data_IF_526862416975
#
_entry.id   IF_526862416975
#
_cell.length_a   1.000
_cell.length_b   1.000
_cell.length_c   1.000
_cell.angle_alpha   90.00
_cell.angle_beta   90.00
_cell.angle_gamma   90.00
#
_symmetry.space_group_name_H-M   'P 1'
#
loop_
_entity.id
_entity.type
_entity.pdbx_description
1 polymer ?
#
# COMPACT_ATOMS: atom_id res chain seq x y z
N UNK A 1 -17.31 -33.05 9.49
CA UNK A 1 -17.10 -32.42 8.43
C UNK A 1 -17.04 -30.58 8.68
N UNK A 2 -16.08 -30.16 8.95
CA UNK A 2 -16.06 -28.55 9.28
C UNK A 2 -16.33 -27.51 7.71
N UNK A 3 -17.22 -27.34 7.70
CA UNK A 3 -17.40 -26.21 6.59
C UNK A 3 -16.60 -24.92 6.57
N UNK A 4 -16.19 -25.03 5.08
CA UNK A 4 -14.83 -24.14 4.95
C UNK A 4 -16.27 -22.78 4.94
N UNK A 5 -16.15 -21.40 5.42
CA UNK A 5 -16.54 -20.29 5.24
C UNK A 5 -16.70 -19.92 3.77
N UNK A 6 -17.72 -19.27 3.65
CA UNK A 6 -18.18 -18.50 2.23
C UNK A 6 -17.46 -18.17 1.41
N UNK A 7 -16.16 -17.25 2.16
CA UNK A 7 -15.47 -16.41 0.91
C UNK A 7 -14.13 -17.93 -0.06
N UNK A 8 -14.20 -19.10 0.58
CA UNK A 8 -13.71 -19.82 -0.46
C UNK A 8 -13.88 -20.40 -1.17
N UNK A 9 -15.38 -20.20 -2.02
CA UNK A 9 -16.23 -20.65 -2.97
C UNK A 9 -16.65 -20.12 -4.13
N UNK A 10 -16.02 -18.78 -4.07
CA UNK A 10 -16.70 -17.33 -5.76
C UNK A 10 -15.36 -18.20 -6.27
N UNK A 11 -15.42 -18.79 -7.37
CA UNK A 11 -14.13 -18.28 -8.50
C UNK A 11 -14.49 -17.24 -8.63
N UNK A 12 -13.33 -16.80 -8.79
CA UNK A 12 -13.06 -15.25 -9.13
C UNK A 12 -12.29 -15.17 -10.65
N UNK A 13 -12.38 -16.53 -11.81
CA UNK A 13 -11.90 -15.71 -13.02
C UNK A 13 -10.15 -16.09 -12.87
N UNK A 14 -9.37 -15.93 -12.01
CA UNK A 14 -7.81 -15.41 -12.06
C UNK A 14 -6.70 -16.59 -11.60
N UNK A 15 -7.50 -17.78 -11.67
CA UNK A 15 -7.15 -19.07 -11.39
C UNK A 15 -5.81 -19.53 -12.50
N UNK A 16 -5.54 -18.97 -13.21
CA UNK A 16 -4.21 -18.05 -14.39
C UNK A 16 -3.07 -17.30 -14.15
N UNK A 17 -3.64 -16.47 -13.10
CA UNK A 17 -2.63 -15.25 -12.67
C UNK A 17 -1.81 -15.37 -11.16
N UNK A 18 -0.75 -15.82 -11.57
CA UNK A 18 0.08 -15.68 -10.28
C UNK A 18 0.76 -14.45 -9.56
N UNK A 19 -0.20 -13.54 -9.27
CA UNK A 19 0.21 -12.16 -8.26
C UNK A 19 0.56 -12.97 -6.92
N UNK A 20 1.74 -13.24 -6.30
CA UNK A 20 1.68 -13.51 -5.24
C UNK A 20 1.83 -12.18 -4.02
N UNK A 21 0.87 -12.66 -3.40
CA UNK A 21 0.66 -10.87 -2.48
C UNK A 21 1.07 -11.66 -0.99
N UNK A 22 1.27 -12.94 -1.13
CA UNK A 22 2.02 -14.06 0.41
C UNK A 22 3.13 -12.72 1.43
N UNK A 23 3.23 -12.63 2.82
CA UNK A 23 3.62 -11.34 3.33
C UNK A 23 3.28 -10.14 2.82
N UNK A 24 2.41 -9.55 2.44
CA UNK A 24 2.22 -8.37 2.01
C UNK A 24 0.82 -7.96 2.71
N UNK A 25 -0.27 -8.92 2.64
CA UNK A 25 -1.80 -8.49 3.53
C UNK A 25 -1.75 -9.39 4.92
N UNK A 26 -2.41 -9.56 5.42
CA UNK A 26 -2.97 -10.43 6.38
C UNK A 26 -3.56 -11.69 5.86
N UNK A 27 -3.25 -13.06 6.15
CA UNK A 27 -3.71 -14.03 5.28
C UNK A 27 -5.58 -13.91 5.19
N UNK A 28 -6.14 -13.10 6.08
CA UNK A 28 -7.71 -13.43 6.07
C UNK A 28 -8.31 -12.58 4.67
N UNK A 29 -6.92 -12.00 3.68
CA UNK A 29 -7.59 -10.61 3.18
C UNK A 29 -6.72 -10.65 1.75
N UNK A 30 -5.62 -11.85 1.63
CA UNK A 30 -4.98 -12.23 0.65
C UNK A 30 -5.43 -12.28 -1.00
N UNK A 31 -7.14 -12.86 -0.59
CA UNK A 31 -8.12 -12.88 -1.32
C UNK A 31 -9.25 -11.62 -2.21
N UNK A 32 -8.77 -10.22 -1.36
CA UNK A 32 -9.39 -8.85 -1.58
C UNK A 32 -8.64 -8.23 -2.72
N UNK A 33 -10.13 -7.61 -3.73
CA UNK A 33 -9.93 -6.72 -4.39
C UNK A 33 -8.82 -5.75 -4.16
N UNK A 34 -7.86 -5.54 -5.00
CA UNK A 34 -6.64 -4.05 -4.56
C UNK A 34 -7.48 -3.00 -4.68
N UNK A 35 -8.31 -2.40 -5.34
CA UNK A 35 -9.40 -1.62 -5.93
C UNK A 35 -10.24 -1.70 -4.33
N UNK A 36 -10.44 -2.40 -3.79
CA UNK A 36 -11.40 -2.85 -2.04
C UNK A 36 -10.03 -2.19 -0.92
N UNK A 37 -9.22 -2.45 -1.34
CA UNK A 37 -7.92 -2.36 -0.57
C UNK A 37 -7.43 -1.16 -0.12
N UNK A 38 -7.78 -0.20 -1.17
CA UNK A 38 -6.86 1.32 -0.95
C UNK A 38 -8.07 2.16 -0.24
N UNK A 39 -8.62 1.55 -0.02
CA UNK A 39 -9.57 2.88 1.27
C UNK A 39 -9.77 1.77 2.32
N UNK A 40 -9.37 0.66 2.70
CA UNK A 40 -9.37 -0.59 3.79
C UNK A 40 -8.70 0.33 5.02
N UNK A 41 -8.56 -0.29 6.09
CA UNK A 41 -7.86 0.06 7.17
C UNK A 41 -6.26 -0.12 7.07
N UNK A 42 -5.26 0.46 7.83
CA UNK A 42 -3.98 -0.06 7.16
C UNK A 42 -3.55 -1.31 8.32
N UNK A 43 -4.09 -2.24 9.12
CA UNK A 43 -4.19 -3.52 10.15
C UNK A 43 -4.81 -4.70 8.56
N UNK A 44 -5.22 -4.48 7.84
CA UNK A 44 -4.89 -4.96 6.19
C UNK A 44 -3.66 -5.58 5.80
N UNK A 45 -2.77 -4.57 5.89
CA UNK A 45 -1.28 -4.80 6.04
C UNK A 45 -0.26 -6.00 6.75
N UNK A 46 0.30 -6.90 6.17
CA UNK A 46 0.70 -7.53 7.21
C UNK A 46 1.95 -7.10 8.27
N UNK A 47 2.09 -7.49 9.45
CA UNK A 47 2.63 -6.56 10.45
C UNK A 47 2.58 -5.01 10.85
N UNK A 48 1.47 -4.58 10.42
CA UNK A 48 1.06 -3.38 11.13
C UNK A 48 0.00 -3.92 12.64
N UNK A 49 0.85 -3.90 13.88
CA UNK A 49 -0.02 -4.49 15.01
C UNK A 49 -0.53 -3.10 15.33
N UNK A 50 -1.10 -3.14 16.54
CA UNK A 50 -1.97 -1.84 17.16
C UNK A 50 -1.23 -0.68 17.51
N UNK A 51 0.37 -1.07 18.03
CA UNK A 51 1.10 0.53 18.05
C UNK A 51 1.40 1.17 16.69
N UNK A 52 1.69 -0.02 16.06
CA UNK A 52 2.31 0.73 14.80
C UNK A 52 0.96 1.61 13.99
N UNK A 53 -0.63 0.97 14.58
CA UNK A 53 -1.82 1.64 13.42
C UNK A 53 -2.01 2.68 14.37
N UNK A 54 -1.47 3.22 16.11
CA UNK A 54 -1.89 4.23 16.73
C UNK A 54 -0.93 5.53 16.50
N UNK A 55 0.57 4.85 16.17
CA UNK A 55 1.64 6.27 15.43
C UNK A 55 1.37 6.79 14.25
N UNK A 56 0.86 5.49 13.07
CA UNK A 56 -0.18 5.81 11.70
C UNK A 56 -1.41 6.95 11.69
N UNK A 57 -1.91 6.59 12.32
CA UNK A 57 -3.56 7.04 13.19
C UNK A 57 -3.03 8.46 13.58
N UNK A 58 -2.10 8.60 14.59
CA UNK A 58 -1.33 9.99 14.81
C UNK A 58 -0.82 11.14 13.74
N UNK A 59 -0.18 10.43 12.68
CA UNK A 59 0.50 11.33 11.72
C UNK A 59 -0.50 11.50 10.91
N UNK A 60 -2.02 11.01 10.87
CA UNK A 60 -3.20 11.62 9.84
C UNK A 60 -3.31 10.39 8.61
N UNK A 61 -2.53 9.17 8.93
CA UNK A 61 -2.92 8.10 7.78
C UNK A 61 -3.65 7.20 8.42
N UNK A 62 -5.21 6.52 8.17
CA UNK A 62 -6.05 5.79 8.33
C UNK A 62 -6.27 4.86 7.55
N UNK A 63 -6.01 4.46 6.25
CA UNK A 63 -6.25 3.94 4.94
C UNK A 63 -4.73 3.82 4.24
N UNK A 64 -4.93 2.69 3.45
CA UNK A 64 -3.78 2.55 2.63
C UNK A 64 -3.30 3.36 1.66
N UNK A 65 -4.65 3.92 1.20
CA UNK A 65 -4.28 5.18 0.24
C UNK A 65 -3.69 6.45 1.21
N UNK A 66 -3.84 6.42 2.04
CA UNK A 66 -3.41 7.80 3.39
C UNK A 66 -1.68 7.45 3.28
N UNK A 67 -1.63 6.28 3.52
CA UNK A 67 -0.14 5.89 3.36
C UNK A 67 1.05 6.02 2.90
N UNK A 68 0.58 5.33 1.39
CA UNK A 68 1.09 5.04 0.09
C UNK A 68 0.89 6.94 -0.79
N UNK A 69 0.21 7.94 -0.49
CA UNK A 69 0.71 9.22 -0.18
C UNK A 69 1.04 9.88 0.75
N UNK A 70 1.58 9.16 1.49
CA UNK A 70 2.15 10.40 2.37
C UNK A 70 3.64 11.04 2.29
N UNK A 71 3.21 12.34 2.62
CA UNK A 71 4.37 13.20 1.77
C UNK A 71 5.58 12.94 2.42
N UNK A 72 5.94 12.67 3.71
CA UNK A 72 7.11 12.57 4.01
C UNK A 72 7.97 11.31 3.80
N UNK A 73 7.09 10.33 4.05
CA UNK A 73 7.47 9.26 3.04
C UNK A 73 8.12 9.18 1.72
N UNK A 74 7.51 10.01 0.65
CA UNK A 74 7.46 10.48 -0.60
C UNK A 74 8.78 11.35 -0.37
N UNK A 75 8.81 12.05 0.02
CA UNK A 75 10.14 13.09 0.17
C UNK A 75 11.29 12.60 0.41
N UNK A 76 11.26 11.63 1.69
CA UNK A 76 12.40 10.81 2.01
C UNK A 76 12.81 10.05 0.41
N UNK A 77 11.99 9.33 -0.23
CA UNK A 77 12.42 8.69 -1.24
C UNK A 77 13.05 9.42 -2.61
N UNK A 78 12.61 10.19 -2.75
CA UNK A 78 12.80 11.47 -3.37
C UNK A 78 14.58 12.20 -2.99
N UNK A 79 14.60 12.11 -1.91
CA UNK A 79 16.02 12.57 -1.31
C UNK A 79 17.01 11.61 -1.26
N UNK A 80 16.84 9.90 -1.06
CA UNK A 80 17.58 9.18 -1.21
C UNK A 80 17.47 9.09 -2.61
N UNK A 81 17.19 8.86 -3.19
CA UNK A 81 17.19 8.97 -4.87
C UNK A 81 18.34 10.26 -5.48
N UNK A 82 18.05 11.27 -5.02
CA UNK A 82 18.50 12.42 -5.49
C UNK A 82 20.16 12.70 -4.83
N UNK A 83 19.82 11.58 -3.63
CA UNK A 83 21.67 12.30 -3.36
C UNK A 83 22.32 11.48 -3.75
N UNK A 84 22.10 9.94 -4.57
CA UNK A 84 22.82 9.24 -5.82
C UNK A 84 23.07 10.06 -6.28
N UNK A 85 22.49 11.34 -6.77
CA UNK A 85 22.71 12.20 -8.23
C UNK A 85 23.17 13.25 -8.01
N UNK A 86 23.26 13.88 -6.85
CA UNK A 86 23.92 14.86 -6.21
C UNK A 86 25.33 15.07 -6.91
N UNK A 87 25.79 16.45 -6.90
CA UNK A 87 27.14 16.30 -6.98
C UNK A 87 27.51 17.23 -5.75
N UNK A 88 28.97 16.94 -5.39
CA UNK A 88 28.95 17.59 -3.29
C UNK A 88 28.93 18.89 -3.29
N UNK A 89 27.65 19.24 -3.15
CA UNK A 89 27.53 20.67 -2.27
C UNK A 89 26.44 20.61 -0.92
N UNK A 90 26.68 21.63 -0.03
CA UNK A 90 26.49 21.96 1.41
C UNK A 90 24.60 21.21 1.48
N UNK A 91 24.79 20.74 2.23
CA UNK A 91 23.17 20.09 2.44
C UNK A 91 22.41 21.14 3.54
N UNK A 92 21.15 21.49 2.50
CA UNK A 92 19.81 22.18 3.32
C UNK A 92 18.23 20.85 3.19
N UNK A 93 18.57 20.38 4.32
CA UNK A 93 17.57 19.25 4.51
C UNK A 93 16.83 18.70 5.35
N UNK A 94 16.64 19.70 6.64
CA UNK A 94 15.56 18.63 7.59
C UNK A 94 14.78 19.73 8.25
N UNK A 95 13.91 20.79 8.03
CA UNK A 95 13.55 21.78 8.20
C UNK A 95 11.73 21.32 7.33
N UNK A 96 11.26 20.54 8.67
CA UNK A 96 10.30 19.91 8.21
C UNK A 96 9.56 18.66 9.43
N UNK A 97 10.23 17.92 9.97
CA UNK A 97 9.70 17.08 10.73
C UNK A 97 9.61 17.45 12.12
N UNK A 98 8.49 17.63 12.66
CA UNK A 98 7.87 17.75 13.79
C UNK A 98 8.22 17.27 14.96
N UNK A 99 9.07 17.41 15.96
CA UNK A 99 9.42 16.45 17.27
C UNK A 99 8.67 14.89 17.60
N UNK A 100 7.39 15.55 17.22
CA UNK A 100 6.20 14.39 17.60
C UNK A 100 6.48 13.36 16.82
N UNK A 101 6.49 13.78 15.36
CA UNK A 101 7.02 12.85 14.28
C UNK A 101 8.15 12.04 14.49
N UNK A 102 8.98 12.74 14.86
CA UNK A 102 10.69 11.93 15.24
C UNK A 102 10.73 11.29 16.20
N UNK A 103 9.68 11.03 17.42
CA UNK A 103 9.03 10.11 18.25
C UNK A 103 8.68 8.58 17.64
N UNK A 104 7.61 9.38 16.61
CA UNK A 104 6.93 7.94 16.47
C UNK A 104 7.68 7.50 15.31
N UNK A 105 8.51 7.64 14.44
CA UNK A 105 9.42 7.01 13.63
C UNK A 105 10.81 6.43 14.26
N UNK A 106 11.18 6.89 15.49
CA UNK A 106 11.82 5.92 16.58
C UNK A 106 11.14 4.59 17.19
N UNK A 107 10.18 4.79 17.46
CA UNK A 107 8.97 3.57 18.03
C UNK A 107 9.09 2.48 16.91
N UNK A 108 8.94 2.94 16.09
CA UNK A 108 8.95 2.31 14.21
C UNK A 108 10.33 1.55 14.22
N UNK A 109 11.14 1.73 14.71
CA UNK A 109 13.20 1.51 14.41
C UNK A 109 13.37 2.52 12.96
N UNK A 110 13.12 3.56 12.66
CA UNK A 110 13.43 4.36 11.55
C UNK A 110 14.06 5.58 12.09
N UNK A 111 15.21 5.76 11.95
CA UNK A 111 16.34 5.95 12.59
C UNK A 111 17.09 7.25 11.84
N UNK A 112 16.88 7.11 10.36
CA UNK A 112 17.12 8.01 8.84
C UNK A 112 16.18 7.99 8.03
N UNK A 113 16.65 9.09 7.30
CA UNK A 113 16.02 9.68 6.13
C UNK A 113 15.75 8.32 4.84
N UNK A 114 17.15 7.50 4.78
CA UNK A 114 17.24 6.34 4.79
C UNK A 114 16.41 5.42 5.21
N UNK A 115 16.19 5.06 6.41
CA UNK A 115 15.60 4.09 6.49
C UNK A 115 13.76 3.82 6.46
N UNK A 116 13.48 5.79 6.53
CA UNK A 116 12.25 5.92 5.98
C UNK A 116 11.66 6.01 4.51
N UNK A 117 12.93 5.84 3.50
CA UNK A 117 12.55 5.81 2.03
C UNK A 117 12.64 4.28 1.96
N UNK A 118 13.18 3.59 2.59
CA UNK A 118 13.04 1.98 2.84
C UNK A 118 11.77 1.50 3.27
N UNK A 119 11.29 2.14 3.92
CA UNK A 119 10.07 1.72 4.58
C UNK A 119 8.92 0.42 4.03
N UNK A 120 9.20 -0.25 4.10
CA UNK A 120 8.42 -1.60 3.53
C UNK A 120 6.93 -1.05 3.45
N UNK A 121 6.39 -0.37 5.04
CA UNK A 121 4.67 -0.49 5.28
C UNK A 121 4.00 0.58 3.48
N UNK A 122 4.93 1.64 3.71
CA UNK A 122 4.94 2.55 2.54
C UNK A 122 5.12 1.96 1.07
N UNK A 123 6.42 1.43 1.25
CA UNK A 123 6.31 0.42 0.05
C UNK A 123 5.64 -0.19 -0.82
N UNK A 124 4.73 -1.01 0.28
CA UNK A 124 3.52 -2.46 -0.15
C UNK A 124 2.09 -0.97 -0.06
N UNK A 125 2.05 -0.06 0.60
CA UNK A 125 0.84 0.86 -0.01
C UNK A 125 0.58 1.42 -1.27
N UNK A 126 1.99 1.50 -1.67
CA UNK A 126 2.09 2.52 -2.75
C UNK A 126 1.85 1.09 -4.41
N UNK A 127 2.47 0.03 -3.73
CA UNK A 127 2.15 -0.94 -4.89
C UNK A 127 0.81 -1.38 -4.82
N UNK A 128 -0.01 -1.62 -4.09
CA UNK A 128 -1.18 -1.80 -3.83
C UNK A 128 -2.12 -0.70 -4.88
N UNK A 129 -1.72 0.68 -4.31
CA UNK A 129 -2.51 2.02 -4.71
C UNK A 129 -2.01 1.80 -6.58
N UNK A 130 -0.94 1.29 -7.00
CA UNK A 130 -0.61 1.22 -8.18
C UNK A 130 -1.53 0.09 -9.28
N UNK A 131 -1.20 -1.02 -8.40
CA UNK A 131 -1.66 -2.18 -9.01
C UNK A 131 -3.55 -2.07 -8.91
N UNK A 132 -4.02 -1.12 -8.13
CA UNK A 132 -5.56 -0.98 -8.05
C UNK A 132 -6.08 -0.70 -9.83
N UNK A 133 -5.15 0.31 -10.04
CA UNK A 133 -5.18 1.20 -11.85
C UNK A 133 -5.41 0.44 -12.59
N UNK A 134 -4.69 -1.07 -12.50
CA UNK A 134 -4.59 -2.19 -13.44
C UNK A 134 -5.58 -3.20 -12.92
N UNK A 135 -6.10 -3.11 -11.91
CA UNK A 135 -7.38 -4.57 -11.65
C UNK A 135 -8.45 -3.88 -12.89
N UNK A 136 -8.95 -5.46 -13.30
CA UNK A 136 -9.99 -5.42 -13.94
C UNK A 136 -11.16 -5.70 -13.02
N UNK A 137 -11.53 -5.17 -12.97
CA UNK A 137 -12.89 -4.86 -11.77
C UNK A 137 -14.35 -5.83 -12.63
N UNK A 138 -14.21 -5.90 -13.74
CA UNK A 138 -15.29 -6.50 -14.46
C UNK A 138 -14.60 -8.19 -14.79
N UNK A 139 -15.58 -8.98 -14.80
CA UNK A 139 -15.57 -10.27 -15.38
C UNK A 139 -15.64 -10.36 -16.65
N UNK A 140 -14.88 -11.24 -16.95
CA UNK A 140 -14.82 -11.62 -18.66
C UNK A 140 -16.05 -10.96 -19.20
N UNK A 141 -16.95 -11.83 -18.92
CA UNK A 141 -18.44 -11.95 -19.33
C UNK A 141 -18.85 -10.20 -19.55
N UNK A 142 -18.92 -10.16 -18.32
CA UNK A 142 -19.04 -8.60 -18.11
C UNK A 142 -18.36 -7.57 -19.65
N UNK A 143 -17.21 -7.77 -19.36
CA UNK A 143 -16.60 -7.29 -20.59
C UNK A 143 -16.69 -7.17 -21.84
N UNK A 144 -17.11 -8.99 -22.59
CA UNK A 144 -17.82 -9.28 -23.50
C UNK A 144 -19.21 -8.18 -23.68
N UNK A 145 -20.09 -8.69 -22.82
CA UNK A 145 -21.15 -7.81 -22.43
C UNK A 145 -21.55 -6.22 -23.19
N UNK A 146 -20.42 -5.64 -22.30
CA UNK A 146 -19.95 -4.14 -22.61
C UNK A 146 -19.87 -4.20 -23.84
N UNK A 147 -18.64 -4.61 -24.81
CA UNK A 147 -18.04 -4.57 -25.73
C UNK A 147 -18.87 -5.10 -27.16
N UNK A 148 -20.39 -5.95 -26.27
CA UNK A 148 -21.46 -6.10 -27.31
C UNK A 148 -22.66 -4.95 -27.35
N UNK A 149 -22.98 -4.16 -26.11
CA UNK A 149 -23.64 -2.84 -26.30
C UNK A 149 -22.93 -2.22 -26.99
N UNK A 150 -22.02 -1.75 -26.74
CA UNK A 150 -21.02 -0.85 -27.29
C UNK A 150 -21.09 -0.46 -28.88
N UNK A 151 -20.50 -1.87 -29.15
CA UNK A 151 -21.31 -2.18 -30.95
C UNK A 151 -22.70 -1.88 -31.42
N UNK A 152 -23.47 -1.71 -30.55
CA UNK A 152 -25.13 -1.81 -31.02
C UNK A 152 -25.18 0.03 -30.79
N UNK A 153 -24.35 0.92 -30.66
CA UNK A 153 -24.63 2.11 -30.80
C UNK A 153 -23.77 2.74 -31.85
#
# INVERSE_FOLDING_TARGET
MSEEPPSKQQKTGWEDYSLNCNGLLMKADEGSHFSALVDAPLTKLEGIGSMSEYVLSGLGCETIKDLATYKFFLLARALVVLAGTEEAGPFICSRGLTHKANESFKAMHIHTIADLADWKFAKRAEAIVEASKFEHTKTSQERKMEREMQKLN
#
